data_IF_529258202829
#
_entry.id   IF_529258202829
#
_cell.length_a   1.000
_cell.length_b   1.000
_cell.length_c   1.000
_cell.angle_alpha   90.00
_cell.angle_beta   90.00
_cell.angle_gamma   90.00
#
_symmetry.space_group_name_H-M   'P 1'
#
loop_
_entity.id
_entity.type
_entity.pdbx_description
1 polymer ?
#
# COMPACT_ATOMS: atom_id res chain seq x y z
N UNK A 1 -15.15 -8.03 4.87
CA UNK A 1 -14.96 -6.87 4.84
C UNK A 1 -13.44 -6.67 3.61
N UNK A 2 -12.65 -6.83 3.46
CA UNK A 2 -11.52 -7.01 2.69
C UNK A 2 -12.23 -6.36 1.42
N UNK A 3 -13.05 -7.07 0.44
CA UNK A 3 -13.27 -6.55 -0.72
C UNK A 3 -13.84 -5.34 -1.07
N UNK A 4 -14.80 -4.82 -0.18
CA UNK A 4 -14.95 -3.23 0.83
C UNK A 4 -14.15 -2.26 0.47
N UNK A 5 -13.28 -2.79 1.34
CA UNK A 5 -11.75 -1.88 1.16
C UNK A 5 -11.02 -1.48 0.08
N UNK A 6 -10.51 -2.87 -0.86
CA UNK A 6 -10.19 -2.87 -1.75
C UNK A 6 -10.91 -1.64 -3.01
N UNK A 7 -11.88 -2.12 -3.51
CA UNK A 7 -12.95 -1.07 -4.21
C UNK A 7 -13.39 -0.03 -3.87
N UNK A 8 -13.65 0.65 -2.83
CA UNK A 8 -14.19 1.58 -2.52
C UNK A 8 -13.19 2.72 -1.78
N UNK A 9 -11.80 1.87 -1.08
CA UNK A 9 -11.20 2.70 -0.10
C UNK A 9 -9.59 2.66 -0.97
N UNK A 10 -9.48 1.56 -2.13
CA UNK A 10 -8.21 1.43 -2.67
C UNK A 10 -7.06 0.78 -1.66
N UNK A 11 -8.06 0.37 -0.06
CA UNK A 11 -7.14 -0.56 0.50
C UNK A 11 -6.47 -2.14 0.73
N UNK A 12 -5.34 -2.21 0.52
CA UNK A 12 -5.16 -4.07 0.07
C UNK A 12 -5.35 -4.07 1.57
N UNK A 13 -6.31 -4.92 2.27
CA UNK A 13 -6.90 -5.90 3.36
C UNK A 13 -6.65 -7.09 2.78
N UNK A 14 -5.98 -8.18 3.86
CA UNK A 14 -6.59 -9.31 3.70
C UNK A 14 -6.97 -9.87 5.13
N UNK A 15 -7.39 -11.35 4.85
CA UNK A 15 -8.33 -11.73 6.17
C UNK A 15 -7.21 -12.95 6.32
N UNK A 16 -7.07 -12.93 7.94
CA UNK A 16 -6.96 -14.06 8.45
C UNK A 16 -7.16 -14.58 9.35
N UNK A 17 -6.75 -15.79 8.87
CA UNK A 17 -7.41 -17.17 10.00
C UNK A 17 -6.04 -17.74 11.09
N UNK A 18 -6.07 -17.47 12.36
CA UNK A 18 -5.25 -17.36 12.94
C UNK A 18 -5.10 -18.70 13.60
N UNK A 19 -6.06 -19.50 13.63
CA UNK A 19 -6.63 -20.41 14.58
C UNK A 19 -7.75 -21.17 14.17
N UNK A 20 -7.33 -22.88 14.14
CA UNK A 20 -8.64 -23.85 13.96
C UNK A 20 -10.15 -23.34 15.16
N UNK A 21 -9.52 -23.43 16.22
CA UNK A 21 -10.88 -23.14 17.14
C UNK A 21 -10.96 -21.56 17.58
N UNK A 22 -12.10 -21.18 17.46
CA UNK A 22 -12.35 -19.81 17.00
C UNK A 22 -12.31 -19.10 18.82
N UNK A 23 -12.71 -20.05 19.86
CA UNK A 23 -12.51 -19.68 21.29
C UNK A 23 -11.54 -20.66 22.42
N UNK A 24 -9.99 -20.52 21.84
CA UNK A 24 -9.11 -21.42 22.74
C UNK A 24 -9.60 -21.15 24.21
N UNK A 25 -8.80 -21.85 24.89
CA UNK A 25 -8.88 -21.86 26.42
C UNK A 25 -7.86 -20.83 26.53
N UNK A 26 -7.78 -19.67 27.47
CA UNK A 26 -7.10 -18.47 28.01
C UNK A 26 -5.21 -19.20 27.98
N UNK A 27 -5.55 -20.75 28.28
CA UNK A 27 -4.21 -21.10 28.21
C UNK A 27 -3.09 -21.13 27.34
N UNK A 28 -3.61 -20.82 25.75
CA UNK A 28 -2.91 -21.11 24.32
C UNK A 28 -3.02 -19.66 24.40
N UNK A 29 -3.20 -18.51 24.62
CA UNK A 29 -2.98 -17.25 24.31
C UNK A 29 -1.56 -17.08 24.17
N UNK A 30 -0.75 -17.64 25.09
CA UNK A 30 0.46 -17.39 25.20
C UNK A 30 0.98 -17.89 23.93
N UNK A 31 0.84 -19.52 23.40
CA UNK A 31 1.83 -19.69 22.52
C UNK A 31 1.31 -18.99 21.38
N UNK A 32 -0.27 -18.71 21.21
CA UNK A 32 -1.04 -17.94 19.78
C UNK A 32 -0.22 -16.41 19.63
N UNK A 33 0.01 -15.68 20.82
CA UNK A 33 0.91 -14.19 20.58
C UNK A 33 2.37 -14.95 19.83
N UNK A 34 2.98 -15.79 20.50
CA UNK A 34 4.48 -16.00 19.81
C UNK A 34 4.90 -16.79 18.91
N UNK A 35 3.23 -17.04 18.26
CA UNK A 35 3.31 -18.14 16.66
C UNK A 35 3.13 -17.48 15.92
N UNK A 36 2.37 -15.68 16.41
CA UNK A 36 2.04 -14.31 15.29
C UNK A 36 2.32 -13.48 15.63
N UNK A 37 3.58 -12.99 16.65
CA UNK A 37 4.16 -11.50 16.71
C UNK A 37 4.97 -11.25 15.66
N UNK A 38 6.03 -12.45 14.99
CA UNK A 38 6.87 -12.25 14.30
C UNK A 38 6.11 -11.72 12.59
N UNK A 39 5.50 -13.05 12.14
CA UNK A 39 4.48 -12.55 11.27
C UNK A 39 3.77 -11.51 11.03
N UNK A 40 2.96 -10.55 12.06
CA UNK A 40 2.59 -9.74 11.96
C UNK A 40 3.23 -8.80 12.05
N UNK A 41 4.40 -8.74 12.60
CA UNK A 41 5.42 -7.77 12.27
C UNK A 41 6.39 -6.95 11.33
N UNK A 42 6.36 -8.31 10.27
CA UNK A 42 6.67 -8.38 9.11
C UNK A 42 5.82 -8.08 8.13
N UNK A 43 4.29 -8.21 7.88
CA UNK A 43 3.31 -7.99 7.94
C UNK A 43 3.12 -6.35 7.79
N UNK A 44 3.06 -5.93 9.04
CA UNK A 44 2.78 -4.63 8.93
C UNK A 44 4.18 -4.05 8.44
N UNK A 45 5.19 -4.25 7.83
CA UNK A 45 6.34 -3.60 7.32
C UNK A 45 6.09 -3.62 5.55
N UNK A 46 5.28 -4.60 5.19
CA UNK A 46 5.05 -4.35 3.62
C UNK A 46 4.17 -3.20 3.53
N UNK A 47 3.65 -2.76 4.73
CA UNK A 47 2.90 -1.40 4.18
C UNK A 47 3.75 -0.41 3.53
N UNK A 48 5.16 -0.46 3.50
CA UNK A 48 6.56 0.18 3.15
C UNK A 48 5.89 0.14 2.04
N UNK A 49 6.57 -0.53 1.59
CA UNK A 49 6.33 -1.51 -0.08
C UNK A 49 6.16 -0.81 -0.83
N UNK A 50 6.76 -1.10 -2.88
CA UNK A 50 6.00 -0.76 -3.62
C UNK A 50 6.39 1.34 -4.00
N UNK A 51 5.50 2.02 -4.13
CA UNK A 51 5.62 3.57 -4.15
C UNK A 51 4.72 4.44 -3.41
N UNK A 52 5.17 5.34 -3.37
CA UNK A 52 4.68 6.90 -2.88
C UNK A 52 5.30 7.88 -3.49
N UNK A 53 3.92 9.01 -3.01
CA UNK A 53 4.67 10.64 -3.42
C UNK A 53 3.86 11.34 -3.17
N UNK A 54 3.79 12.46 -3.42
CA UNK A 54 2.88 13.84 -3.54
C UNK A 54 3.15 14.31 -4.78
N UNK A 55 1.89 14.56 -5.65
CA UNK A 55 1.09 14.71 -6.24
C UNK A 55 1.03 16.85 -6.58
N UNK A 56 2.12 17.49 -7.55
CA UNK A 56 2.37 19.37 -7.18
C UNK A 56 2.17 19.85 -8.82
N UNK A 57 0.99 20.88 -8.44
CA UNK A 57 0.95 21.44 -9.49
C UNK A 57 1.76 22.59 -10.07
N UNK A 58 2.30 22.38 -11.18
CA UNK A 58 3.92 22.73 -11.63
C UNK A 58 3.77 24.54 -11.68
N UNK A 59 2.27 25.17 -12.20
CA UNK A 59 1.88 26.42 -12.54
C UNK A 59 2.11 26.59 -11.07
N UNK A 60 1.55 26.05 -9.82
CA UNK A 60 1.43 26.70 -8.43
C UNK A 60 2.14 26.70 -7.25
N UNK A 61 2.71 25.21 -7.52
CA UNK A 61 3.82 24.50 -6.45
C UNK A 61 2.87 24.36 -5.79
N UNK A 62 1.37 24.32 -5.25
CA UNK A 62 0.83 23.43 -4.44
C UNK A 62 0.21 22.07 -4.66
N UNK A 63 0.21 20.98 -3.83
CA UNK A 63 -0.55 20.19 -3.74
C UNK A 63 -1.33 19.59 -4.32
N UNK A 64 -1.99 18.56 -5.39
CA UNK A 64 -2.87 18.27 -6.02
C UNK A 64 -3.78 17.55 -5.53
N UNK A 65 -5.03 17.94 -5.13
CA UNK A 65 -6.25 16.67 -4.36
C UNK A 65 -7.42 16.09 -5.22
N UNK A 66 -7.41 14.99 -4.83
CA UNK A 66 -7.91 14.36 -5.82
C UNK A 66 -7.42 13.73 -6.96
N UNK A 67 -5.97 13.64 -7.32
CA UNK A 67 -5.66 13.12 -8.51
C UNK A 67 -5.83 11.94 -8.86
N UNK A 68 -6.35 11.48 -10.07
CA UNK A 68 -6.68 10.37 -10.31
C UNK A 68 -5.57 9.52 -10.86
N UNK A 69 -4.54 8.45 -10.26
CA UNK A 69 -3.82 7.92 -10.50
C UNK A 69 -4.16 6.00 -11.14
N UNK A 70 -3.62 6.42 -12.56
CA UNK A 70 -4.02 5.00 -12.89
C UNK A 70 -2.24 4.20 -13.56
N UNK A 71 -2.55 2.53 -13.10
CA UNK A 71 -1.13 2.10 -13.40
C UNK A 71 -1.64 1.12 -15.13
N UNK A 72 -1.07 1.64 -15.62
CA UNK A 72 -1.07 1.47 -17.56
C UNK A 72 -1.51 0.57 -17.79
N UNK A 73 -1.01 -0.69 -16.79
CA UNK A 73 -1.39 -2.66 -17.67
C UNK A 73 -2.03 -2.91 -16.44
N UNK A 74 -3.20 -1.76 -15.21
CA UNK A 74 -3.93 -2.40 -14.69
C UNK A 74 -5.53 -1.57 -14.62
N UNK A 75 -6.52 -2.09 -14.50
CA UNK A 75 -8.01 -2.12 -14.53
C UNK A 75 -7.89 -1.05 -13.00
N UNK A 76 -7.43 -1.05 -11.89
CA UNK A 76 -7.71 -0.13 -10.43
C UNK A 76 -7.04 0.76 -10.68
N UNK A 77 -7.53 2.12 -10.41
CA UNK A 77 -7.20 3.17 -10.18
C UNK A 77 -7.54 3.74 -8.50
N UNK A 78 -6.71 4.83 -8.16
CA UNK A 78 -6.53 5.00 -6.80
C UNK A 78 -6.41 6.90 -6.97
N UNK A 79 -6.93 7.69 -5.49
CA UNK A 79 -6.89 9.35 -5.86
C UNK A 79 -5.80 9.57 -4.87
N UNK A 80 -5.48 10.81 -4.72
CA UNK A 80 -4.54 11.73 -3.55
C UNK A 80 -4.95 11.84 -2.88
N UNK A 81 -4.86 11.83 -1.65
CA UNK A 81 -5.54 12.80 -0.84
C UNK A 81 -5.71 14.24 -0.73
N UNK A 82 -6.15 15.03 0.10
CA UNK A 82 -6.55 16.47 0.30
C UNK A 82 -4.88 16.76 0.15
N UNK A 83 -4.27 16.40 0.56
CA UNK A 83 -2.61 16.46 0.58
C UNK A 83 -1.91 16.46 -0.26
N UNK A 84 -2.78 15.69 -1.67
CA UNK A 84 -1.84 15.44 -2.80
C UNK A 84 -1.02 13.97 -2.90
N UNK A 85 -1.02 13.42 -1.36
CA UNK A 85 0.10 11.82 -1.46
C UNK A 85 -0.92 10.90 -1.94
N UNK A 86 -0.02 10.25 -2.41
CA UNK A 86 -0.68 8.49 -2.63
C UNK A 86 0.55 7.53 -2.14
N UNK A 87 -0.43 6.02 -2.18
CA UNK A 87 0.35 5.12 -2.12
C UNK A 87 0.33 4.17 -2.73
N UNK A 88 1.58 3.24 -3.31
CA UNK A 88 0.63 2.04 -3.65
C UNK A 88 1.49 0.73 -3.53
N UNK A 89 1.06 -0.45 -2.48
CA UNK A 89 1.55 -1.51 -2.73
C UNK A 89 2.07 -2.27 -4.34
N UNK A 90 3.22 -2.01 -4.50
CA UNK A 90 3.78 -2.89 -5.27
C UNK A 90 4.53 -3.67 -5.55
N UNK A 91 4.93 -4.53 -6.10
CA UNK A 91 6.04 -5.94 -6.51
C UNK A 91 7.27 -5.15 -7.07
N UNK A 92 8.28 -5.35 -6.88
CA UNK A 92 9.38 -4.87 -7.34
C UNK A 92 9.33 -5.33 -9.06
N UNK A 93 9.82 -3.97 -10.09
CA UNK A 93 9.39 -4.03 -11.26
C UNK A 93 9.08 -2.59 -11.19
N UNK A 94 9.26 -2.32 -13.15
CA UNK A 94 8.81 -1.02 -13.97
C UNK A 94 7.45 -1.04 -13.80
N UNK A 95 6.76 0.26 -13.77
CA UNK A 95 5.63 0.92 -14.22
C UNK A 95 5.69 2.01 -14.54
N UNK A 96 4.17 2.24 -15.12
CA UNK A 96 4.18 3.48 -15.97
C UNK A 96 2.41 4.19 -15.48
N UNK A 97 2.84 5.06 -14.47
CA UNK A 97 2.05 5.75 -14.17
C UNK A 97 1.16 7.06 -14.60
N UNK A 98 -0.27 6.91 -14.95
CA UNK A 98 -0.75 7.86 -15.30
C UNK A 98 -1.18 8.45 -14.39
N UNK A 99 -1.45 10.03 -14.26
CA UNK A 99 -2.16 11.05 -13.39
C UNK A 99 -3.21 11.74 -14.66
N UNK A 100 -4.11 12.18 -13.92
CA UNK A 100 -5.10 12.90 -14.43
C UNK A 100 -5.79 13.36 -13.37
N UNK A 101 -5.92 14.91 -13.63
CA UNK A 101 -6.60 15.93 -12.24
C UNK A 101 -7.02 17.13 -13.25
N UNK A 102 -8.07 17.86 -12.75
CA UNK A 102 -9.25 18.72 -13.23
C UNK A 102 -8.30 19.76 -13.72
N UNK A 103 -8.13 20.28 -14.56
CA UNK A 103 -7.81 21.48 -15.20
C UNK A 103 -6.05 21.70 -14.95
N UNK A 104 -5.97 20.23 -15.52
CA UNK A 104 -4.12 19.51 -15.41
C UNK A 104 -4.23 19.14 -16.58
N UNK A 105 -3.38 18.96 -17.27
CA UNK A 105 -2.78 18.20 -18.43
C UNK A 105 -2.41 16.71 -17.76
N UNK A 106 -2.99 15.27 -18.65
CA UNK A 106 -2.63 14.17 -18.07
C UNK A 106 -1.05 14.14 -17.92
N UNK A 107 -0.54 13.53 -17.39
CA UNK A 107 0.80 13.07 -17.06
C UNK A 107 1.44 11.66 -17.13
N UNK A 108 1.95 11.07 -17.96
CA UNK A 108 2.78 9.25 -17.44
C UNK A 108 3.72 9.65 -17.36
N UNK A 109 4.32 8.89 -15.97
CA UNK A 109 5.38 8.72 -15.42
C UNK A 109 6.02 7.22 -15.67
N UNK A 110 7.11 7.13 -15.65
CA UNK A 110 7.61 5.91 -15.50
C UNK A 110 8.23 5.64 -13.93
N UNK A 111 7.97 5.03 -12.80
CA UNK A 111 8.67 4.44 -11.91
C UNK A 111 9.12 3.06 -12.02
N UNK A 112 10.19 3.07 -10.99
CA UNK A 112 10.92 1.80 -10.61
C UNK A 112 11.05 1.62 -9.08
N UNK A 113 10.36 0.20 -8.86
CA UNK A 113 10.39 -0.34 -7.37
C UNK A 113 11.42 -1.36 -7.59
N UNK A 114 12.66 -0.86 -6.54
CA UNK A 114 13.67 -1.85 -6.83
C UNK A 114 13.49 -3.49 -5.90
N UNK A 115 14.11 -4.40 -6.13
CA UNK A 115 14.49 -5.69 -5.55
C UNK A 115 14.63 -5.09 -4.12
N UNK A 116 14.01 -5.31 -2.96
CA UNK A 116 14.39 -5.60 -1.41
C UNK A 116 15.14 -6.74 -1.43
N UNK A 117 16.07 -7.21 -0.96
CA UNK A 117 16.37 -8.84 -0.53
C UNK A 117 15.37 -9.03 0.77
N UNK A 118 14.56 -9.62 0.67
CA UNK A 118 13.80 -9.87 1.76
C UNK A 118 14.33 -10.79 2.83
N UNK A 119 15.75 -10.93 3.11
CA UNK A 119 16.83 -11.46 4.24
C UNK A 119 17.27 -10.48 5.13
N UNK A 120 17.62 -9.53 4.86
CA UNK A 120 17.80 -8.29 6.13
C UNK A 120 16.88 -8.42 6.99
N UNK A 121 16.90 -9.24 8.03
CA UNK A 121 16.39 -9.12 9.32
C UNK A 121 16.38 -7.44 9.96
N UNK A 122 15.55 -7.02 10.53
CA UNK A 122 14.88 -5.72 11.13
C UNK A 122 16.20 -5.25 11.52
N UNK A 123 17.09 -4.07 11.62
CA UNK A 123 18.32 -4.23 12.42
C UNK A 123 17.63 -3.24 13.37
N UNK A 124 17.91 -3.63 14.62
CA UNK A 124 17.77 -3.15 15.84
C UNK A 124 18.27 -1.56 16.07
N UNK A 125 17.28 -0.58 16.09
CA UNK A 125 17.85 0.81 16.64
C UNK A 125 17.37 0.62 18.31
#
# INVERSE_FOLDING_TARGET
MQDYNYIWHGCMEITLEMSCCKYPPASFLESHWNDNLKPLLIWMQQSHRGIKGIIMSKSTGKPIPNATISILDRQNQFNTTKNGEYWKILLPGVYKLRVNAAGHNEKTVRVEVPRTDDSEEPRST
#
